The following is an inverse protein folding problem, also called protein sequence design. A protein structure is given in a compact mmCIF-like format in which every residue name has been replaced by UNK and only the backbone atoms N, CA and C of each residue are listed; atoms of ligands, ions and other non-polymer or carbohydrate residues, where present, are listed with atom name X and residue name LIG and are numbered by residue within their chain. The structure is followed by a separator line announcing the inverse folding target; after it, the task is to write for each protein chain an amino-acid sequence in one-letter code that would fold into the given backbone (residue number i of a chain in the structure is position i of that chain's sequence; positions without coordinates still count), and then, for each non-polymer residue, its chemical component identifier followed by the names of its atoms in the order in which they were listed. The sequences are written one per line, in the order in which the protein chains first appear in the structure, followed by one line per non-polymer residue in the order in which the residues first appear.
data_IF_058612731385
#
_entry.id   IF_058612731385
#
_cell.length_a   1.000
_cell.length_b   1.000
_cell.length_c   1.000
_cell.angle_alpha   90.00
_cell.angle_beta   90.00
_cell.angle_gamma   90.00
#
_symmetry.space_group_name_H-M   'P 1'
#
loop_
_entity.id
_entity.type
_entity.pdbx_description
1 polymer ?
#
# COMPACT_ATOMS: atom_id res chain seq x y z
N UNK A 1 -25.81 -28.84 17.61
CA UNK A 1 -25.19 -27.91 17.07
C UNK A 1 -25.20 -27.67 15.61
N UNK A 2 -25.80 -27.31 14.25
CA UNK A 2 -25.62 -27.43 13.29
C UNK A 2 -23.98 -26.75 12.82
N UNK A 3 -23.08 -27.71 12.50
CA UNK A 3 -22.03 -26.97 11.84
C UNK A 3 -22.15 -26.50 10.43
N UNK A 4 -22.34 -25.18 10.71
CA UNK A 4 -22.95 -24.55 9.70
C UNK A 4 -21.19 -24.42 8.23
N UNK A 5 -21.05 -25.01 7.82
CA UNK A 5 -19.41 -24.93 6.87
C UNK A 5 -20.33 -24.45 5.42
N UNK A 6 -19.23 -23.63 4.45
CA UNK A 6 -19.63 -23.45 3.46
C UNK A 6 -19.67 -24.65 2.27
N UNK A 7 -20.69 -25.07 1.21
CA UNK A 7 -20.53 -26.13 0.57
C UNK A 7 -18.70 -26.26 -0.52
N UNK A 8 -17.89 -26.99 -0.50
CA UNK A 8 -16.97 -26.62 -1.41
C UNK A 8 -16.78 -26.10 -2.21
N UNK A 9 -18.00 -25.96 -3.33
CA UNK A 9 -18.18 -24.64 -4.29
C UNK A 9 -17.73 -23.39 -3.56
N UNK A 10 -18.92 -23.13 -2.44
CA UNK A 10 -18.16 -21.35 -1.98
C UNK A 10 -17.22 -21.33 -1.22
N UNK A 11 -16.30 -22.36 -0.96
CA UNK A 11 -15.58 -22.08 -0.05
C UNK A 11 -14.08 -21.73 -1.43
N UNK A 12 -14.33 -22.83 -2.13
CA UNK A 12 -13.41 -22.54 -3.31
C UNK A 12 -13.48 -20.82 -4.27
N UNK A 13 -14.81 -20.74 -4.13
CA UNK A 13 -15.35 -19.33 -4.85
C UNK A 13 -14.40 -18.28 -4.15
N UNK A 14 -14.47 -18.63 -2.45
CA UNK A 14 -14.16 -17.27 -1.26
C UNK A 14 -12.88 -17.34 -1.83
N UNK A 15 -12.19 -18.34 -1.91
CA UNK A 15 -11.01 -18.35 -1.92
C UNK A 15 -10.11 -17.45 -3.05
N UNK A 16 -10.91 -18.03 -4.35
CA UNK A 16 -10.54 -17.07 -5.16
C UNK A 16 -10.75 -15.80 -5.65
N UNK A 17 -11.87 -15.57 -5.24
CA UNK A 17 -12.50 -13.93 -5.49
C UNK A 17 -11.90 -12.93 -3.85
N UNK A 18 -10.90 -13.81 -2.68
CA UNK A 18 -10.34 -12.79 -2.02
C UNK A 18 -8.37 -12.88 -2.84
N UNK A 19 -8.05 -13.97 -3.08
CA UNK A 19 -6.61 -14.20 -3.89
C UNK A 19 -6.75 -12.42 -5.53
N UNK A 20 -7.50 -12.99 -5.67
CA UNK A 20 -7.79 -11.93 -6.73
C UNK A 20 -7.76 -10.41 -6.26
N UNK A 21 -8.98 -10.14 -5.18
CA UNK A 21 -8.74 -8.90 -4.63
C UNK A 21 -8.02 -8.27 -3.73
N UNK A 22 -7.13 -9.15 -2.97
CA UNK A 22 -5.78 -9.03 -2.64
C UNK A 22 -4.83 -8.33 -3.13
N UNK A 23 -4.60 -8.91 -4.94
CA UNK A 23 -3.83 -8.44 -6.50
C UNK A 23 -4.35 -7.49 -6.45
N UNK A 24 -5.70 -6.62 -7.03
CA UNK A 24 -6.11 -5.69 -7.25
C UNK A 24 -6.01 -4.62 -5.65
N UNK A 25 -5.89 -5.04 -5.44
CA UNK A 25 -5.88 -3.96 -3.86
C UNK A 25 -4.03 -3.76 -3.42
N UNK A 26 -3.16 -4.30 -3.71
CA UNK A 26 -1.98 -4.55 -3.44
C UNK A 26 -1.23 -3.58 -4.70
N UNK A 27 -1.75 -3.59 -6.34
CA UNK A 27 -1.66 -3.29 -7.34
C UNK A 27 -2.25 -1.34 -6.98
N UNK A 28 -3.61 -1.16 -6.41
CA UNK A 28 -4.14 0.42 -6.05
C UNK A 28 -3.24 0.81 -5.14
N UNK A 29 -2.94 0.01 -4.28
CA UNK A 29 -1.96 0.65 -2.63
C UNK A 29 -0.65 0.94 -3.61
N UNK A 30 0.04 0.15 -4.74
CA UNK A 30 1.47 0.74 -5.50
C UNK A 30 1.04 1.58 -6.04
N UNK A 31 0.06 2.29 -6.72
CA UNK A 31 -0.48 3.25 -7.45
C UNK A 31 -0.49 4.29 -6.56
N UNK A 32 -1.57 4.36 -5.77
CA UNK A 32 -1.73 5.67 -4.85
C UNK A 32 0.09 5.77 -4.08
N UNK A 33 0.88 4.97 -4.08
CA UNK A 33 1.87 5.45 -3.32
C UNK A 33 2.43 6.04 -4.27
N UNK A 34 2.94 6.01 -5.34
CA UNK A 34 3.34 6.38 -6.72
C UNK A 34 2.61 7.75 -6.76
N UNK A 35 1.49 7.77 -7.05
CA UNK A 35 0.62 8.96 -7.27
C UNK A 35 1.22 10.57 -6.07
N UNK A 36 0.99 10.11 -4.89
CA UNK A 36 1.53 10.94 -3.77
C UNK A 36 3.00 11.36 -4.19
N UNK A 37 3.85 10.14 -4.70
CA UNK A 37 5.84 10.75 -4.98
C UNK A 37 5.65 10.71 -3.39
N UNK A 38 5.59 9.01 -3.10
CA UNK A 38 6.11 9.03 -1.91
C UNK A 38 7.57 9.03 -1.99
N UNK A 39 8.02 8.64 -2.59
CA UNK A 39 9.57 8.46 -3.13
C UNK A 39 10.56 9.28 -3.30
N UNK A 40 9.74 10.47 -4.23
CA UNK A 40 10.39 11.67 -4.51
C UNK A 40 10.84 12.44 -3.46
N UNK A 41 11.91 13.29 -3.36
CA UNK A 41 12.52 14.15 -2.37
C UNK A 41 10.66 15.48 -2.57
N UNK A 42 10.62 15.98 -2.91
CA UNK A 42 9.60 16.98 -3.42
C UNK A 42 8.49 16.42 -3.31
N UNK A 43 7.27 16.63 -2.65
CA UNK A 43 5.80 16.71 -2.74
C UNK A 43 5.31 17.15 -4.66
N UNK A 44 4.49 16.56 -5.29
CA UNK A 44 3.76 16.58 -6.33
C UNK A 44 2.97 18.08 -6.01
N UNK A 45 2.90 18.55 -7.11
CA UNK A 45 2.41 20.15 -6.63
C UNK A 45 0.95 20.45 -6.82
N UNK A 46 0.03 19.35 -7.45
CA UNK A 46 -1.45 18.89 -7.33
C UNK A 46 -1.68 18.73 -6.27
N UNK A 47 -0.89 17.82 -5.09
CA UNK A 47 -1.63 17.28 -3.34
C UNK A 47 -2.09 18.42 -2.95
N UNK A 48 -3.52 18.06 -2.82
CA UNK A 48 -3.92 18.93 -1.47
C UNK A 48 -2.92 18.81 -0.49
N UNK A 49 -4.05 19.43 0.65
CA UNK A 49 -3.44 19.42 1.97
C UNK A 49 -3.25 17.77 2.93
N UNK A 50 -4.15 17.49 2.79
CA UNK A 50 -4.69 16.26 3.20
C UNK A 50 -3.63 15.03 2.85
N UNK A 51 -3.99 14.88 1.00
CA UNK A 51 -2.43 14.06 0.80
C UNK A 51 -1.19 14.73 0.92
N UNK A 52 -0.72 15.75 0.95
CA UNK A 52 0.57 15.89 1.76
C UNK A 52 0.80 15.39 3.29
N UNK A 53 -0.27 15.41 3.94
CA UNK A 53 0.06 14.68 5.02
C UNK A 53 -0.13 13.50 5.23
N UNK A 54 -0.87 12.71 4.26
CA UNK A 54 -1.10 11.21 4.10
C UNK A 54 0.31 11.11 3.68
N UNK A 55 1.21 11.84 2.44
CA UNK A 55 2.47 11.69 1.67
C UNK A 55 3.09 11.50 3.28
N UNK A 56 3.40 11.74 4.42
CA UNK A 56 4.44 12.46 5.30
C UNK A 56 3.98 11.20 5.97
N UNK A 57 2.82 10.37 6.65
CA UNK A 57 2.46 9.85 7.39
C UNK A 57 3.36 8.21 6.66
N UNK A 58 2.81 7.87 5.29
CA UNK A 58 3.58 7.03 4.67
C UNK A 58 4.95 6.81 4.25
N UNK A 59 5.73 8.23 4.51
CA UNK A 59 7.15 7.95 4.58
C UNK A 59 7.77 7.81 5.75
N UNK A 60 6.73 8.53 6.80
CA UNK A 60 7.27 7.77 8.25
C UNK A 60 6.89 5.98 8.74
N UNK A 61 5.83 5.40 7.89
CA UNK A 61 5.72 4.52 7.81
C UNK A 61 7.16 3.23 6.82
N UNK A 62 7.47 4.16 6.12
CA UNK A 62 8.43 3.24 5.05
C UNK A 62 9.35 2.87 6.31
N UNK A 63 10.13 4.06 6.70
CA UNK A 63 11.32 4.33 7.63
C UNK A 63 10.77 3.20 8.68
N UNK A 64 9.84 3.27 9.69
CA UNK A 64 8.94 2.14 10.41
C UNK A 64 9.26 0.60 10.24
N UNK A 65 9.45 1.18 8.55
CA UNK A 65 9.71 -0.63 8.11
C UNK A 65 10.98 -0.89 7.60
N UNK A 66 12.05 -0.42 7.72
CA UNK A 66 13.01 -0.23 6.97
C UNK A 66 13.52 0.22 6.34
N UNK A 67 12.62 0.93 5.09
CA UNK A 67 13.07 1.66 4.02
C UNK A 67 14.29 2.59 4.45
N UNK A 68 14.82 2.77 3.26
CA UNK A 68 16.32 3.49 3.49
C UNK A 68 15.95 5.08 3.11
N UNK A 69 16.26 6.53 4.29
CA UNK A 69 16.15 7.67 3.88
C UNK A 69 17.40 7.95 3.16
N UNK A 70 17.68 8.81 2.12
CA UNK A 70 18.84 9.11 1.15
C UNK A 70 18.08 10.62 1.33
N UNK A 71 19.47 11.47 2.43
CA UNK A 71 19.68 12.69 3.16
C UNK A 71 19.95 13.58 1.44
N UNK A 72 21.09 13.06 0.87
CA UNK A 72 21.59 13.73 -0.39
C UNK A 72 20.27 14.19 -1.36
N UNK A 73 19.55 13.52 -1.76
CA UNK A 73 18.46 13.75 -2.76
C UNK A 73 16.98 13.79 -2.25
N UNK A 74 16.90 13.61 -0.81
CA UNK A 74 15.59 13.30 -0.40
C UNK A 74 14.97 12.89 -0.62
N UNK A 75 15.15 11.42 -0.92
CA UNK A 75 14.51 10.37 -1.51
C UNK A 75 14.08 9.34 -0.41
N UNK A 76 13.21 8.67 -0.64
CA UNK A 76 12.25 7.43 0.66
C UNK A 76 12.36 6.01 0.16
N UNK A 77 13.33 5.24 0.09
CA UNK A 77 12.52 3.91 -0.56
C UNK A 77 11.63 3.82 0.11
N UNK A 78 10.38 3.17 -0.51
CA UNK A 78 9.26 2.14 -0.52
C UNK A 78 9.29 0.74 -0.71
N UNK A 79 10.40 0.16 -0.93
CA UNK A 79 9.99 -1.14 -0.90
C UNK A 79 9.55 -2.16 0.20
N UNK A 80 9.65 -1.77 1.01
CA UNK A 80 9.32 -2.33 2.11
C UNK A 80 7.71 -2.16 2.65
N UNK A 81 7.57 -0.66 2.03
CA UNK A 81 6.11 -0.10 2.05
C UNK A 81 4.82 -0.42 1.21
N UNK A 82 5.66 -1.31 0.05
CA UNK A 82 4.57 -1.86 -0.90
C UNK A 82 4.64 -3.06 -0.91
N UNK A 83 5.57 -3.80 0.15
CA UNK A 83 5.52 -5.18 0.12
C UNK A 83 4.70 -5.57 1.64
N UNK A 84 4.52 -4.74 2.41
CA UNK A 84 3.38 -4.39 3.13
C UNK A 84 1.96 -4.85 3.25
#
# INVERSE_FOLDING_TARGET
MTNQYLPTALRRTLEKTVKDARIIAEEGAGDAIQRLGVAAGKAPAYLNDGEKELRRRLRAHARALGDAFNKSDETQETKRLVEA
#
